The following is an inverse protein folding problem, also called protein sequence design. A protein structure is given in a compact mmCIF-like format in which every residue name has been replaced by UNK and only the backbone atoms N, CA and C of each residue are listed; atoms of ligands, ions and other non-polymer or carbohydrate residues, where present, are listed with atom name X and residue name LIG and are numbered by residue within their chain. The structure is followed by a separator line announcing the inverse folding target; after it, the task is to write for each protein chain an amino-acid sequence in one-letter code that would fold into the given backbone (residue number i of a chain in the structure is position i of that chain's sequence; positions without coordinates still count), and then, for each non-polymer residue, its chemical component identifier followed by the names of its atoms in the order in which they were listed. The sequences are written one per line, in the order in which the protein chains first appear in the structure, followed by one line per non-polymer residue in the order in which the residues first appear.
data_IF_985319973585
#
_entry.id   IF_985319973585
#
_cell.length_a   1.000
_cell.length_b   1.000
_cell.length_c   1.000
_cell.angle_alpha   90.00
_cell.angle_beta   90.00
_cell.angle_gamma   90.00
#
_symmetry.space_group_name_H-M   'P 1'
#
loop_
_entity.id
_entity.type
_entity.pdbx_description
1 polymer ?
#
# COMPACT_ATOMS: atom_id res chain seq x y z
N UNK A 1 -9.73 -19.98 7.20
CA UNK A 1 -9.80 -18.17 7.64
C UNK A 1 -11.02 -18.22 6.21
N UNK A 2 -11.85 -17.43 6.54
CA UNK A 2 -12.70 -17.16 5.44
C UNK A 2 -11.85 -16.00 4.74
N UNK A 3 -12.42 -15.24 3.96
CA UNK A 3 -11.85 -14.25 3.23
C UNK A 3 -12.14 -12.26 4.01
N UNK A 4 -14.09 -12.51 4.77
CA UNK A 4 -13.91 -11.40 5.32
C UNK A 4 -13.27 -11.27 6.62
N UNK A 5 -12.77 -12.25 7.16
CA UNK A 5 -11.77 -12.12 8.35
C UNK A 5 -10.03 -11.89 7.55
N UNK A 6 -9.94 -12.38 6.77
CA UNK A 6 -8.91 -11.97 6.51
C UNK A 6 -8.15 -10.12 6.03
N UNK A 7 -9.44 -10.16 5.14
CA UNK A 7 -9.32 -8.43 5.34
C UNK A 7 -9.50 -7.47 6.31
N UNK A 8 -10.04 -7.74 7.36
CA UNK A 8 -10.38 -7.63 8.58
C UNK A 8 -8.83 -7.45 9.32
N UNK A 9 -7.87 -8.59 9.23
CA UNK A 9 -6.81 -8.79 9.81
C UNK A 9 -5.93 -7.78 9.40
N UNK A 10 -6.17 -7.97 8.00
CA UNK A 10 -5.04 -6.56 6.84
C UNK A 10 -5.37 -5.51 7.71
N UNK A 11 -6.33 -5.31 7.19
CA UNK A 11 -7.27 -3.33 8.05
C UNK A 11 -6.26 -3.38 9.46
N UNK A 12 -6.32 -4.02 10.26
CA UNK A 12 -5.86 -4.21 11.58
C UNK A 12 -4.37 -4.41 11.80
N UNK A 13 -3.70 -4.92 10.55
CA UNK A 13 -1.99 -4.82 10.57
C UNK A 13 -1.77 -3.75 10.20
N UNK A 14 -2.14 -3.02 9.16
CA UNK A 14 -2.18 -1.56 8.65
C UNK A 14 -2.38 -0.51 10.03
N UNK A 15 -3.40 -0.63 10.37
CA UNK A 15 -3.52 0.43 11.78
C UNK A 15 -2.35 0.39 12.52
N UNK A 16 -1.80 -0.54 12.84
CA UNK A 16 -0.48 -0.45 13.71
C UNK A 16 0.36 0.25 13.20
N UNK A 17 1.04 0.40 12.10
CA UNK A 17 1.86 0.99 10.95
C UNK A 17 2.07 2.19 10.49
N UNK A 18 2.88 3.39 11.38
CA UNK A 18 2.74 4.77 10.80
C UNK A 18 2.95 5.09 9.54
N UNK A 19 4.19 4.55 8.94
CA UNK A 19 4.98 4.40 8.06
C UNK A 19 4.98 3.35 7.17
N UNK A 20 5.00 2.92 5.78
CA UNK A 20 5.05 2.10 5.19
C UNK A 20 6.21 2.45 3.80
N UNK A 21 6.93 1.59 3.47
CA UNK A 21 7.85 1.45 2.17
C UNK A 21 6.71 1.68 0.62
N UNK A 22 7.06 2.71 -0.12
CA UNK A 22 6.48 2.81 -1.39
C UNK A 22 7.02 2.05 -2.72
N UNK A 23 7.16 1.42 -2.66
CA UNK A 23 7.91 0.47 -3.77
C UNK A 23 7.43 0.88 -5.26
N UNK A 24 8.29 1.44 -6.30
CA UNK A 24 7.83 1.71 -7.51
C UNK A 24 8.99 1.06 -8.27
N UNK A 25 8.79 1.23 -9.75
CA UNK A 25 9.93 0.48 -10.65
C UNK A 25 10.43 1.16 -11.51
N UNK A 26 11.95 1.25 -11.98
CA UNK A 26 12.20 2.00 -12.82
C UNK A 26 11.79 1.54 -13.84
N UNK A 27 12.59 2.45 -14.90
CA UNK A 27 12.85 1.91 -16.68
C UNK A 27 13.52 0.86 -16.98
N UNK A 28 14.79 0.60 -16.38
CA UNK A 28 15.19 -0.35 -16.60
C UNK A 28 14.90 -1.54 -15.38
N UNK A 29 13.22 -1.83 -15.07
CA UNK A 29 13.06 -2.92 -13.93
C UNK A 29 13.70 -2.88 -12.81
N UNK A 30 14.17 -1.92 -12.71
CA UNK A 30 14.69 -2.31 -10.80
C UNK A 30 13.68 -1.81 -9.98
N UNK A 31 13.69 -1.73 -8.90
CA UNK A 31 12.40 -1.72 -7.70
C UNK A 31 13.34 -0.80 -7.09
N UNK A 32 12.47 0.33 -6.74
CA UNK A 32 12.97 1.17 -6.09
C UNK A 32 12.11 1.30 -4.81
N UNK A 33 12.65 1.29 -3.45
CA UNK A 33 12.13 1.34 -1.94
C UNK A 33 12.24 2.47 -1.73
N UNK A 34 11.16 3.08 -0.65
CA UNK A 34 11.49 4.61 0.20
C UNK A 34 10.32 4.48 1.24
N UNK A 35 10.52 5.04 2.60
CA UNK A 35 9.54 4.97 3.52
C UNK A 35 8.72 6.18 2.96
N UNK A 36 7.23 6.20 3.01
CA UNK A 36 6.01 7.34 2.89
C UNK A 36 5.66 6.90 4.31
N UNK A 37 4.86 8.22 4.57
CA UNK A 37 3.58 8.43 5.83
C UNK A 37 2.11 8.43 5.15
N UNK A 38 1.85 7.12 4.80
CA UNK A 38 0.05 7.30 4.43
C UNK A 38 -0.41 7.78 5.30
N UNK A 39 -1.98 8.03 4.93
CA UNK A 39 -2.76 8.43 5.09
C UNK A 39 -3.68 7.45 6.04
N UNK A 40 -4.82 7.54 6.59
CA UNK A 40 -5.49 5.94 6.94
C UNK A 40 -6.39 5.29 5.69
N UNK A 41 -6.28 4.26 5.79
CA UNK A 41 -6.70 3.24 4.65
C UNK A 41 -8.33 3.23 4.63
N UNK A 42 -9.57 3.91 3.72
CA UNK A 42 -10.19 4.06 3.47
C UNK A 42 -11.77 2.54 3.14
N UNK A 43 -12.35 2.94 3.25
CA UNK A 43 -13.01 1.80 3.38
C UNK A 43 -13.34 0.67 1.81
N UNK A 44 -13.29 1.52 0.88
CA UNK A 44 -13.10 1.31 -0.49
C UNK A 44 -11.52 0.81 -0.77
N UNK A 45 -10.80 0.55 0.45
CA UNK A 45 -9.44 -0.06 0.16
C UNK A 45 -8.57 1.17 -0.96
N UNK A 46 -8.56 2.10 -1.09
CA UNK A 46 -7.83 3.19 -1.75
C UNK A 46 -7.34 3.85 -0.55
N UNK A 47 -5.51 4.74 -0.28
CA UNK A 47 -4.83 5.24 0.29
C UNK A 47 -3.91 5.82 -0.51
N UNK A 48 -4.46 7.29 0.54
CA UNK A 48 -2.94 8.35 0.06
C UNK A 48 -2.08 8.73 0.52
N UNK A 49 -1.15 9.39 -0.08
CA UNK A 49 -0.04 9.86 0.86
C UNK A 49 0.80 11.45 0.01
N UNK A 50 1.29 12.14 0.44
CA UNK A 50 1.48 13.24 0.22
C UNK A 50 3.01 13.27 0.02
N UNK A 51 3.49 13.43 -1.40
CA UNK A 51 5.07 13.55 -1.89
C UNK A 51 5.26 14.99 -3.25
N UNK A 52 6.67 15.55 -3.13
CA UNK A 52 6.47 16.15 -4.21
C UNK A 52 6.37 15.67 -5.58
N UNK A 53 5.62 16.97 -6.55
CA UNK A 53 5.44 16.78 -7.72
C UNK A 53 6.55 16.24 -8.86
N UNK A 54 7.66 16.58 -8.56
CA UNK A 54 8.52 16.03 -9.65
C UNK A 54 9.82 15.45 -9.06
N UNK A 55 9.41 14.42 -8.34
CA UNK A 55 10.41 13.37 -7.72
C UNK A 55 10.48 11.93 -8.41
N UNK A 56 11.24 11.47 -8.55
CA UNK A 56 11.39 9.81 -8.64
C UNK A 56 10.78 9.20 -8.86
N UNK A 57 9.62 8.73 -7.82
CA UNK A 57 9.01 7.91 -7.59
C UNK A 57 6.97 8.28 -8.49
N UNK A 58 7.02 9.43 -8.58
CA UNK A 58 5.74 10.03 -9.22
C UNK A 58 6.03 10.02 -10.28
N UNK A 59 7.29 10.15 -11.04
CA UNK A 59 7.90 9.82 -12.71
C UNK A 59 7.53 8.20 -12.71
N UNK A 60 8.01 7.80 -12.06
CA UNK A 60 8.12 5.81 -11.76
C UNK A 60 6.30 5.27 -11.98
N UNK A 61 5.69 6.14 -11.24
CA UNK A 61 4.24 5.72 -10.84
C UNK A 61 3.91 6.61 -12.63
N UNK A 62 3.87 7.54 -12.63
CA UNK A 62 2.97 7.74 -14.00
C UNK A 62 3.62 7.10 -15.21
N UNK A 63 4.99 6.57 -15.64
CA UNK A 63 5.10 5.50 -16.11
C UNK A 63 4.49 4.26 -16.52
N UNK A 64 4.78 3.62 -15.40
CA UNK A 64 4.21 2.42 -15.10
C UNK A 64 2.72 2.21 -14.61
N UNK A 65 2.28 2.97 -13.98
CA UNK A 65 0.50 2.95 -13.60
C UNK A 65 0.47 2.15 -12.38
N UNK A 66 1.51 1.73 -12.07
CA UNK A 66 1.72 0.52 -10.82
C UNK A 66 2.14 1.17 -9.69
N UNK A 67 2.11 0.90 -8.26
CA UNK A 67 2.48 0.96 -6.79
C UNK A 67 2.41 0.43 -6.02
N UNK A 68 3.26 -0.41 -5.07
CA UNK A 68 3.00 -0.79 -3.95
C UNK A 68 3.37 -0.16 -2.72
N UNK A 69 2.56 -0.22 -1.75
CA UNK A 69 2.53 0.18 -0.10
C UNK A 69 3.08 -1.43 0.48
N UNK A 70 3.83 -1.35 1.17
CA UNK A 70 4.27 -2.54 1.74
C UNK A 70 4.55 -1.98 3.82
N UNK A 71 3.53 -2.43 4.35
CA UNK A 71 3.16 -2.45 5.43
C UNK A 71 3.74 -3.12 6.24
N UNK A 72 5.01 -3.65 6.99
CA UNK A 72 5.62 -4.39 8.09
C UNK A 72 5.38 -4.34 9.59
N UNK A 73 4.61 -5.42 10.36
CA UNK A 73 4.72 -5.45 11.79
C UNK A 73 5.16 -6.30 12.51
N UNK A 74 6.56 -6.04 13.22
CA UNK A 74 7.54 -6.67 13.59
C UNK A 74 6.87 -6.86 14.78
N UNK A 75 6.32 -6.27 15.85
CA UNK A 75 4.92 -6.88 17.06
C UNK A 75 3.71 -8.37 16.69
N UNK A 76 3.76 -8.04 15.45
CA UNK A 76 2.89 -9.47 14.91
C UNK A 76 3.90 -10.65 13.89
N UNK A 77 5.04 -10.49 13.90
CA UNK A 77 5.75 -10.75 12.69
C UNK A 77 4.43 -10.78 11.41
N UNK A 78 4.15 -9.72 11.09
CA UNK A 78 3.48 -9.63 9.77
C UNK A 78 3.84 -8.63 8.71
N UNK A 79 2.82 -8.93 8.00
CA UNK A 79 3.34 -7.79 6.79
C UNK A 79 1.86 -7.92 6.17
N UNK A 80 1.55 -6.61 5.22
CA UNK A 80 0.12 -6.64 4.46
C UNK A 80 0.74 -5.70 3.21
N UNK A 81 0.92 -6.18 1.96
CA UNK A 81 1.22 -5.58 0.95
C UNK A 81 0.00 -4.79 -0.15
N UNK A 82 0.30 -3.77 -0.08
CA UNK A 82 -1.16 -3.49 -1.19
C UNK A 82 -0.47 -3.12 -1.98
N UNK A 83 -1.00 -3.40 -3.66
CA UNK A 83 -0.85 -3.25 -4.83
C UNK A 83 -1.58 -3.01 -6.00
N UNK A 84 -1.15 -1.74 -6.83
CA UNK A 84 -2.54 -1.50 -7.59
C UNK A 84 -2.68 -0.20 -8.25
N UNK A 85 -3.45 0.61 -8.80
CA UNK A 85 -3.25 1.82 -9.81
C UNK A 85 -3.10 2.72 -9.33
N UNK A 86 -2.19 3.47 -8.98
CA UNK A 86 -1.91 4.58 -8.18
C UNK A 86 -2.35 6.32 -9.77
N UNK A 87 -2.96 7.03 -8.41
CA UNK A 87 -3.59 8.68 -9.18
C UNK A 87 -2.65 9.41 -8.81
N UNK A 88 -2.15 10.14 -9.21
CA UNK A 88 -1.52 11.95 -8.91
C UNK A 88 -2.67 12.75 -8.73
N UNK A 89 -2.59 13.52 -7.98
CA UNK A 89 -4.03 14.51 -7.55
C UNK A 89 -3.37 15.41 -6.89
N UNK A 90 -3.70 17.18 -7.70
CA UNK A 90 -3.49 18.06 -7.25
C UNK A 90 -4.74 18.96 -6.18
N UNK A 91 -4.53 18.24 -5.31
CA UNK A 91 -6.51 18.49 -4.67
C UNK A 91 -6.09 19.00 -3.34
N UNK A 92 -6.36 20.65 -2.97
CA UNK A 92 -6.00 21.21 -1.60
C UNK A 92 -6.98 20.58 -1.12
N UNK A 93 -8.08 20.26 -0.73
CA UNK A 93 -8.81 19.97 0.09
C UNK A 93 -8.67 18.16 0.68
N UNK A 94 -7.76 17.51 -0.08
CA UNK A 94 -7.62 16.21 -0.03
C UNK A 94 -6.01 16.29 0.63
N UNK A 95 -5.62 17.34 0.50
CA UNK A 95 -3.66 17.69 0.85
C UNK A 95 -4.44 17.99 2.74
N UNK A 96 -5.78 19.17 2.39
CA UNK A 96 -5.61 19.19 4.09
C UNK A 96 -6.50 18.09 4.70
N UNK A 97 -7.20 17.71 4.17
CA UNK A 97 -7.50 16.32 4.78
C UNK A 97 -6.46 14.94 5.42
N UNK A 98 -5.55 15.02 4.65
CA UNK A 98 -4.65 13.97 5.15
C UNK A 98 -3.30 14.97 5.83
N UNK A 99 -2.93 15.79 6.06
CA UNK A 99 -2.30 16.94 6.62
C UNK A 99 -1.90 16.42 8.18
N UNK A 100 -0.86 16.50 8.83
CA UNK A 100 -0.39 16.11 10.21
C UNK A 100 0.66 17.07 10.46
N UNK A 101 0.78 17.37 11.72
CA UNK A 101 1.86 18.24 12.17
C UNK A 101 3.34 17.47 11.51
N UNK A 102 3.40 16.39 11.35
CA UNK A 102 4.39 16.10 10.76
C UNK A 102 4.43 15.99 9.43
N UNK A 103 3.60 16.63 8.64
CA UNK A 103 3.62 16.81 7.34
C UNK A 103 4.57 18.13 7.50
N UNK A 104 4.51 19.13 8.17
CA UNK A 104 5.22 20.50 8.18
C UNK A 104 6.61 20.43 8.39
N UNK A 105 7.46 19.36 8.10
CA UNK A 105 8.53 18.82 8.69
C UNK A 105 9.36 18.50 7.52
N UNK A 106 8.52 17.42 6.29
CA UNK A 106 8.81 17.11 5.49
C UNK A 106 8.27 18.17 3.69
N UNK A 107 6.88 18.90 4.45
CA UNK A 107 6.66 19.79 3.25
C UNK A 107 6.28 21.36 4.13
N UNK A 108 7.47 22.12 4.14
CA UNK A 108 7.58 23.12 4.75
C UNK A 108 6.56 24.49 4.15
N UNK A 109 6.71 24.44 2.48
CA UNK A 109 5.22 25.09 2.38
C UNK A 109 4.10 24.75 2.24
N UNK A 110 3.44 23.85 3.16
CA UNK A 110 2.41 23.96 4.01
C UNK A 110 1.16 22.99 2.73
N UNK A 111 -0.21 22.95 3.30
CA UNK A 111 -0.95 22.50 1.99
C UNK A 111 -1.01 22.88 0.84
N UNK A 112 -0.61 24.48 0.79
CA UNK A 112 -1.44 25.04 -0.49
C UNK A 112 0.32 24.73 -1.53
N UNK A 113 1.20 24.11 -0.88
CA UNK A 113 2.28 24.12 -1.51
C UNK A 113 2.04 23.29 -3.52
N UNK A 114 2.09 24.48 -4.53
CA UNK A 114 1.85 23.67 -5.83
C UNK A 114 2.45 22.28 -6.25
N UNK A 115 3.89 22.38 -5.32
CA UNK A 115 4.66 21.12 -5.51
C UNK A 115 4.52 20.03 -4.89
N UNK A 116 3.26 19.72 -3.90
CA UNK A 116 2.97 18.76 -2.95
C UNK A 116 1.82 18.44 -4.02
N UNK A 117 1.99 17.16 -3.75
CA UNK A 117 0.60 16.19 -4.38
C UNK A 117 0.51 15.11 -3.90
N UNK A 118 -0.97 15.03 -4.03
CA UNK A 118 -1.19 13.23 -3.19
C UNK A 118 -1.08 12.35 -4.33
N UNK A 119 -0.55 11.22 -3.56
CA UNK A 119 -0.62 9.59 -4.20
C UNK A 119 -1.82 9.23 -3.80
N UNK A 120 -2.62 8.75 -4.72
CA UNK A 120 -4.09 8.00 -3.99
C UNK A 120 -3.75 6.74 -4.72
N UNK A 121 -3.77 5.56 -3.94
CA UNK A 121 -3.28 4.03 -4.36
C UNK A 121 -4.92 3.34 -4.68
N UNK A 122 -5.14 2.83 -5.43
CA UNK A 122 -6.40 2.42 -5.50
C UNK A 122 -5.77 0.92 -6.00
N UNK A 123 -6.32 0.44 -4.35
CA UNK A 123 -5.51 -1.64 -4.35
C UNK A 123 -6.66 -2.41 -5.21
N UNK A 124 -6.09 -3.03 -6.16
CA UNK A 124 -6.40 -4.34 -6.78
C UNK A 124 -6.20 -5.59 -6.36
N UNK A 125 -4.97 -5.60 -5.29
CA UNK A 125 -4.10 -7.26 -4.37
C UNK A 125 -3.73 -6.67 -3.51
N UNK A 126 -4.02 -7.17 -2.48
CA UNK A 126 -3.70 -7.40 -0.85
C UNK A 126 -2.86 -8.47 -1.02
N UNK A 127 -2.04 -8.76 -0.14
CA UNK A 127 -0.92 -9.69 0.05
C UNK A 127 -0.95 -9.61 1.96
N UNK A 128 -1.14 -11.18 2.54
CA UNK A 128 -1.07 -11.06 3.70
C UNK A 128 -0.48 -11.71 4.12
N UNK A 129 0.42 -11.81 5.27
CA UNK A 129 1.35 -12.96 6.21
C UNK A 129 0.94 -12.43 7.62
N UNK A 130 0.43 -12.94 8.61
CA UNK A 130 0.94 -12.66 10.04
C UNK A 130 0.68 -13.94 10.78
N UNK A 131 1.99 -14.02 11.16
CA UNK A 131 2.13 -15.08 12.55
C UNK A 131 1.41 -15.36 13.17
N UNK A 132 1.18 -14.21 14.40
CA UNK A 132 0.26 -13.57 15.28
C UNK A 132 -0.97 -14.27 15.36
N UNK A 133 -1.89 -14.42 13.88
CA UNK A 133 -3.36 -14.21 13.58
C UNK A 133 -3.26 -15.85 12.96
N UNK A 134 -2.65 -16.51 12.33
CA UNK A 134 -2.24 -18.14 12.19
C UNK A 134 -2.32 -17.70 10.53
N UNK A 135 -1.92 -16.55 9.84
CA UNK A 135 -1.66 -16.66 8.83
C UNK A 135 -0.74 -16.71 7.86
N UNK A 136 -0.85 -18.19 7.93
CA UNK A 136 0.75 -19.05 7.89
C UNK A 136 0.07 -20.03 6.80
N UNK A 137 0.27 -19.86 5.01
CA UNK A 137 -0.46 -20.25 4.59
C UNK A 137 0.01 -22.37 4.54
N UNK A 138 -0.53 -23.35 4.84
CA UNK A 138 -0.12 -24.64 4.78
C UNK A 138 0.75 -24.76 3.33
N UNK A 139 1.41 -25.35 3.54
CA UNK A 139 2.34 -26.57 4.48
C UNK A 139 3.59 -26.10 5.52
N UNK A 140 3.83 -25.05 5.11
CA UNK A 140 5.92 -23.97 5.02
C UNK A 140 5.29 -23.01 6.23
N UNK A 141 4.26 -22.50 6.40
CA UNK A 141 4.21 -21.21 6.75
C UNK A 141 4.65 -20.20 5.61
N UNK A 142 4.67 -20.25 4.40
CA UNK A 142 5.95 -18.90 4.19
C UNK A 142 5.18 -18.30 2.42
N UNK A 143 3.73 -19.03 2.61
CA UNK A 143 3.04 -18.18 1.94
C UNK A 143 2.10 -17.16 1.96
N UNK A 144 2.03 -16.17 1.71
CA UNK A 144 1.11 -15.21 2.31
C UNK A 144 -0.16 -15.33 1.59
N UNK A 145 -1.41 -15.15 2.56
CA UNK A 145 -2.72 -15.25 1.62
C UNK A 145 -2.92 -13.87 0.72
N UNK A 146 -2.95 -13.99 -0.87
CA UNK A 146 -3.35 -13.05 -1.87
C UNK A 146 -4.49 -12.95 -2.14
N UNK A 147 -5.09 -11.83 -1.38
CA UNK A 147 -6.40 -11.37 -2.38
C UNK A 147 -6.56 -10.51 -3.74
N UNK A 148 -7.57 -10.48 -4.65
CA UNK A 148 -7.98 -9.61 -5.94
C UNK A 148 -9.10 -9.51 -5.69
N UNK A 149 -8.80 -8.03 -6.42
CA UNK A 149 -10.14 -7.21 -6.41
C UNK A 149 -11.07 -7.94 -7.65
N UNK A 150 -12.10 -8.09 -7.81
CA UNK A 150 -13.02 -8.36 -8.98
C UNK A 150 -14.21 -7.67 -8.68
N UNK A 151 -15.24 -7.57 -9.68
CA UNK A 151 -16.07 -6.78 -9.78
C UNK A 151 -17.09 -6.68 -9.06
N UNK A 152 -17.39 -7.43 -7.98
CA UNK A 152 -18.53 -7.53 -7.04
C UNK A 152 -17.79 -7.65 -5.80
N UNK A 153 -16.14 -7.23 -5.24
CA UNK A 153 -15.24 -7.39 -4.00
C UNK A 153 -13.89 -7.52 -4.13
N UNK A 154 -13.49 -9.26 -3.35
CA UNK A 154 -12.74 -9.64 -3.55
C UNK A 154 -12.21 -10.68 -3.19
N UNK A 155 -11.19 -11.91 -4.04
CA UNK A 155 -11.41 -13.19 -4.29
C UNK A 155 -10.19 -13.47 -4.01
N UNK A 156 -10.24 -14.15 -2.75
CA UNK A 156 -9.08 -15.02 -2.35
C UNK A 156 -8.05 -16.04 -3.42
N UNK A 157 -6.90 -15.72 -3.96
CA UNK A 157 -6.33 -16.54 -5.07
C UNK A 157 -5.93 -17.94 -4.11
N UNK A 158 -5.84 -19.20 -4.42
CA UNK A 158 -5.32 -20.41 -4.30
C UNK A 158 -4.11 -20.10 -3.85
N UNK A 159 -3.20 -20.35 -3.55
CA UNK A 159 -1.73 -20.40 -3.15
C UNK A 159 -1.29 -21.46 -4.11
N UNK A 160 -1.80 -22.31 -4.52
CA UNK A 160 -1.47 -23.44 -5.74
C UNK A 160 -0.91 -23.35 -6.46
N UNK A 161 0.19 -22.13 -7.22
CA UNK A 161 1.26 -22.28 -7.99
C UNK A 161 1.81 -23.50 -7.58
N UNK A 162 1.50 -24.88 -7.96
CA UNK A 162 2.67 -25.80 -7.83
C UNK A 162 3.23 -25.31 -9.22
N UNK A 163 4.80 -25.09 -9.09
CA UNK A 163 5.58 -24.83 -9.68
C UNK A 163 6.05 -26.12 -10.37
N UNK A 164 5.64 -26.54 -11.64
CA UNK A 164 6.34 -27.40 -12.58
C UNK A 164 7.19 -27.05 -12.84
N UNK A 165 8.43 -28.37 -11.83
CA UNK A 165 9.79 -28.93 -12.13
C UNK A 165 9.81 -28.99 -13.50
#
# INVERSE_FOLDING_TARGET
MGLPQLLAIARQTIAQVPLCMAVTVAENGEAHARVVQPGPLREDWSVGFMTERYCRKVQEIQRTGRLTLAYQCDAQKAYVSLSGRPVVMDDAALKRAIWSPASDLFHPGGPDDPNVVVVRLLVDCIEIYNASQGIQPSPVGLNAAVLRRVDTGWRLESSTQKLQA
#
